data_IF_067493558585
#
_entry.id   IF_067493558585
#
_cell.length_a   1.000
_cell.length_b   1.000
_cell.length_c   1.000
_cell.angle_alpha   90.00
_cell.angle_beta   90.00
_cell.angle_gamma   90.00
#
_symmetry.space_group_name_H-M   'P 1'
#
loop_
_entity.id
_entity.type
_entity.pdbx_description
1 polymer ?
#
# COMPACT_ATOMS: atom_id res chain seq x y z
N UNK A 1 21.84 6.04 -12.61
CA UNK A 1 20.64 6.75 -12.76
C UNK A 1 19.69 6.13 -11.82
N UNK A 2 19.66 6.61 -10.61
CA UNK A 2 18.46 6.26 -9.39
C UNK A 2 17.57 7.00 -9.43
N UNK A 3 15.98 6.15 -10.00
CA UNK A 3 15.12 6.69 -10.21
C UNK A 3 14.44 6.28 -8.40
N UNK A 4 14.02 7.47 -7.71
CA UNK A 4 13.71 7.25 -6.73
C UNK A 4 12.15 7.52 -6.82
N UNK A 5 11.55 6.53 -6.87
CA UNK A 5 9.68 6.54 -6.76
C UNK A 5 9.71 6.96 -4.87
N UNK A 6 8.86 8.30 -5.10
CA UNK A 6 8.24 8.21 -3.89
C UNK A 6 7.32 7.26 -3.49
N UNK A 7 7.44 6.53 -2.39
CA UNK A 7 6.87 5.75 -2.34
C UNK A 7 4.69 6.58 -1.38
N UNK A 8 4.49 6.86 -2.26
CA UNK A 8 3.07 7.64 -1.30
C UNK A 8 2.80 6.22 -0.41
N UNK A 9 1.41 6.44 0.59
CA UNK A 9 0.96 5.45 1.56
C UNK A 9 -0.37 5.83 1.07
N UNK A 10 -1.47 5.30 1.25
CA UNK A 10 -2.91 5.50 1.02
C UNK A 10 -3.66 5.03 2.80
N UNK A 11 -3.79 5.21 3.21
CA UNK A 11 -4.82 5.51 4.69
C UNK A 11 -6.33 3.94 4.22
N UNK A 12 -6.36 3.09 4.60
CA UNK A 12 -7.30 2.24 4.13
C UNK A 12 -7.90 1.74 5.28
N UNK A 13 -9.25 1.36 5.61
CA UNK A 13 -10.09 1.08 6.44
C UNK A 13 -10.18 -0.45 6.29
N UNK A 14 -9.63 -0.95 6.80
CA UNK A 14 -10.12 -2.55 6.48
C UNK A 14 -11.70 -3.37 6.18
N UNK A 15 -12.23 -3.84 5.20
CA UNK A 15 -13.44 -4.02 5.12
C UNK A 15 -13.78 -6.11 5.09
N UNK A 16 -14.95 -5.88 5.00
CA UNK A 16 -15.54 -7.33 5.17
C UNK A 16 -14.88 -7.80 3.63
N UNK A 17 -14.11 -9.12 3.45
CA UNK A 17 -13.50 -9.28 2.82
C UNK A 17 -11.93 -8.85 1.70
N UNK A 18 -11.37 -7.90 2.51
CA UNK A 18 -10.53 -7.43 2.71
C UNK A 18 -9.17 -8.63 2.86
N UNK A 19 -8.26 -8.74 1.80
CA UNK A 19 -6.70 -9.55 2.50
C UNK A 19 -5.55 -8.70 1.93
N UNK A 20 -4.40 -8.82 2.75
CA UNK A 20 -3.14 -8.39 2.40
C UNK A 20 -2.98 -8.96 0.82
N UNK A 21 -3.64 -9.45 0.00
CA UNK A 21 -3.20 -10.06 -1.21
C UNK A 21 -4.58 -9.55 -2.18
N UNK A 22 -5.62 -9.30 -1.55
CA UNK A 22 -6.75 -8.56 -2.91
C UNK A 22 -6.21 -7.03 -3.01
N UNK A 23 -5.50 -6.66 -1.59
CA UNK A 23 -4.96 -4.80 -1.43
C UNK A 23 -3.86 -4.73 -2.31
N UNK A 24 -3.17 -5.92 -2.17
CA UNK A 24 -1.56 -5.56 -3.08
C UNK A 24 -2.44 -5.65 -4.84
N UNK A 25 -2.72 -6.33 -4.86
CA UNK A 25 -3.19 -6.53 -6.21
C UNK A 25 -3.50 -5.13 -6.86
N UNK A 26 -5.16 -4.72 -6.29
CA UNK A 26 -6.01 -3.71 -6.21
C UNK A 26 -4.91 -2.62 -6.25
N UNK A 27 -3.95 -2.10 -5.24
CA UNK A 27 -2.65 -0.92 -5.58
C UNK A 27 -1.75 -1.05 -5.90
N UNK A 28 -2.15 -2.05 -6.78
CA UNK A 28 -0.52 -2.47 -7.84
C UNK A 28 0.72 -2.63 -6.85
N UNK A 29 0.43 -3.17 -5.56
CA UNK A 29 1.98 -3.08 -4.76
C UNK A 29 2.07 -4.61 -4.33
N UNK A 30 2.90 -4.76 -3.33
CA UNK A 30 2.87 -6.14 -2.71
C UNK A 30 2.84 -6.58 -1.35
N UNK A 31 2.81 -7.73 -1.22
CA UNK A 31 2.06 -8.03 0.39
C UNK A 31 3.30 -7.29 1.43
N UNK A 32 4.51 -7.70 1.00
CA UNK A 32 5.65 -7.60 1.40
C UNK A 32 5.57 -5.83 1.75
N UNK A 33 5.59 -5.23 0.84
CA UNK A 33 5.38 -3.73 0.82
C UNK A 33 4.36 -3.16 2.07
N UNK A 34 3.12 -3.68 1.72
CA UNK A 34 1.71 -3.43 2.78
C UNK A 34 2.45 -3.99 4.07
N UNK A 35 2.90 -5.13 4.27
CA UNK A 35 3.39 -5.04 6.02
C UNK A 35 4.58 -4.50 6.45
N UNK A 36 5.49 -3.90 5.57
CA UNK A 36 6.74 -3.02 5.76
C UNK A 36 6.38 -1.78 6.12
N UNK A 37 5.02 -1.18 5.88
CA UNK A 37 4.45 0.13 6.03
C UNK A 37 3.76 0.28 7.04
N UNK A 38 3.14 -1.05 7.77
CA UNK A 38 2.79 -1.40 9.18
C UNK A 38 2.98 -2.25 9.82
N UNK A 39 4.31 -1.64 10.38
CA UNK A 39 4.70 -2.66 11.94
C UNK A 39 3.38 -2.78 13.09
N UNK A 40 3.56 -3.82 13.12
CA UNK A 40 2.73 -4.21 14.16
C UNK A 40 1.26 -5.30 13.78
N UNK A 41 1.21 -5.33 12.48
CA UNK A 41 0.30 -5.93 12.22
C UNK A 41 -0.39 -6.98 11.83
N UNK A 42 -0.49 -7.86 12.20
CA UNK A 42 -0.78 -9.64 12.12
C UNK A 42 -1.53 -9.73 10.79
N UNK A 43 -0.86 -10.26 9.77
CA UNK A 43 -1.37 -10.76 8.48
C UNK A 43 -2.38 -11.75 8.38
N UNK A 44 -2.05 -12.47 9.50
CA UNK A 44 -3.43 -13.16 9.87
C UNK A 44 -4.74 -12.90 10.23
N UNK A 45 -4.58 -11.57 11.08
CA UNK A 45 -5.30 -11.62 12.08
C UNK A 45 -6.24 -9.86 11.36
N UNK A 46 -6.17 -9.97 10.15
CA UNK A 46 -6.61 -8.30 9.83
C UNK A 46 -8.50 -8.27 10.73
N UNK A 47 -8.67 -6.91 10.92
CA UNK A 47 -9.80 -7.05 11.78
C UNK A 47 -10.69 -5.88 10.70
N UNK A 48 -11.92 -6.11 10.66
CA UNK A 48 -12.65 -4.87 9.81
C UNK A 48 -12.85 -4.04 10.96
N UNK A 49 -12.97 -2.74 9.62
CA UNK A 49 -12.35 -1.31 10.86
C UNK A 49 -11.21 -1.06 10.90
N UNK A 50 -10.00 -2.17 11.44
CA UNK A 50 -9.06 -1.24 11.37
C UNK A 50 -8.41 -0.38 10.40
N UNK A 51 -7.28 0.47 10.52
CA UNK A 51 -6.88 0.81 9.59
C UNK A 51 -5.20 0.89 9.49
N UNK A 52 -4.92 0.57 8.27
CA UNK A 52 -3.35 0.43 7.69
C UNK A 52 -3.17 1.37 6.34
N UNK A 53 -1.89 1.66 6.11
CA UNK A 53 -1.27 1.87 5.39
C UNK A 53 -0.49 0.91 4.06
N UNK A 54 -1.67 1.52 2.71
CA UNK A 54 -1.06 0.73 1.39
C UNK A 54 -0.09 1.50 0.58
N UNK A 55 0.82 0.79 0.58
CA UNK A 55 2.52 1.83 -0.72
C UNK A 55 1.71 1.69 -1.59
N UNK A 56 1.95 3.03 -2.56
CA UNK A 56 0.63 2.90 -4.01
C UNK A 56 2.76 3.73 -4.80
N UNK A 57 3.24 2.81 -5.94
CA UNK A 57 4.22 3.04 -6.64
C UNK A 57 3.58 3.84 -8.07
N UNK A 58 2.82 5.30 -7.33
CA UNK A 58 2.70 5.84 -8.44
C UNK A 58 4.09 6.23 -9.24
N UNK A 59 4.18 5.73 -10.61
CA UNK A 59 5.45 6.67 -11.36
C UNK A 59 5.06 7.96 -11.12
N UNK A 60 5.90 8.87 -10.64
CA UNK A 60 6.15 10.18 -10.77
C UNK A 60 6.05 10.33 -12.22
N UNK A 61 4.94 11.26 -12.61
CA UNK A 61 4.66 11.67 -14.02
C UNK A 61 5.83 12.95 -13.91
N UNK A 62 7.20 12.76 -14.91
CA UNK A 62 7.81 13.20 -14.83
C UNK A 62 7.12 14.51 -16.32
N UNK A 63 5.66 14.80 -15.49
CA UNK A 63 5.14 15.81 -16.58
C UNK A 63 6.10 17.03 -16.57
N UNK A 64 6.52 17.07 -17.49
CA UNK A 64 7.23 18.61 -18.26
C UNK A 64 6.65 19.38 -17.65
N UNK A 65 7.10 20.11 -16.36
CA UNK A 65 6.61 21.58 -16.05
C UNK A 65 7.02 22.51 -16.94
N UNK A 66 5.62 23.46 -17.04
CA UNK A 66 5.49 23.99 -18.14
C UNK A 66 6.76 25.41 -17.51
#
# INVERSE_FOLDING_TARGET
>A
MSVKFPSQTIPHKITPGDTLYSLAKHHNTTVGAIFSANPGIDPNFLQVGQNIYIPVFKPVAIAKSP
#
